data_IF_926193394105
#
_entry.id   IF_926193394105
#
_cell.length_a   1.000
_cell.length_b   1.000
_cell.length_c   1.000
_cell.angle_alpha   90.00
_cell.angle_beta   90.00
_cell.angle_gamma   90.00
#
_symmetry.space_group_name_H-M   'P 1'
#
loop_
_entity.id
_entity.type
_entity.pdbx_description
1 polymer ?
#
# COMPACT_ATOMS: atom_id res chain seq x y z
N UNK A 1 8.15 -49.92 12.54
CA UNK A 1 7.48 -49.93 11.06
C UNK A 1 5.94 -49.38 11.35
N UNK A 2 5.54 -48.39 11.45
CA UNK A 2 4.39 -47.52 11.78
C UNK A 2 3.59 -46.98 10.11
N UNK A 3 2.71 -47.78 9.40
CA UNK A 3 2.38 -47.26 8.24
C UNK A 3 1.09 -45.78 8.92
N UNK A 4 1.37 -44.65 8.62
CA UNK A 4 0.21 -43.90 8.20
C UNK A 4 0.38 -43.68 6.92
N UNK A 5 -0.99 -44.66 6.60
CA UNK A 5 -1.94 -44.25 5.37
C UNK A 5 -2.24 -42.67 5.18
N UNK A 6 -1.76 -42.00 4.92
CA UNK A 6 -2.06 -40.19 5.39
C UNK A 6 -3.07 -40.41 4.00
N UNK A 7 -4.92 -40.30 4.52
CA UNK A 7 -5.79 -39.88 3.58
C UNK A 7 -5.99 -38.80 2.92
N UNK A 8 -5.58 -39.46 1.58
CA UNK A 8 -5.05 -38.59 0.07
C UNK A 8 -6.22 -37.48 0.32
N UNK A 9 -7.54 -38.13 0.33
CA UNK A 9 -8.41 -36.77 0.69
C UNK A 9 -8.21 -36.06 1.82
N UNK A 10 -7.57 -35.63 2.53
CA UNK A 10 -6.99 -34.72 3.55
C UNK A 10 -6.02 -34.33 3.46
N UNK A 11 -4.98 -34.29 2.11
CA UNK A 11 -3.94 -33.49 1.67
C UNK A 11 -4.65 -32.81 0.44
N UNK A 12 -5.22 -33.35 -0.51
CA UNK A 12 -6.13 -32.97 -1.21
C UNK A 12 -6.63 -31.41 -0.74
N UNK A 13 -7.30 -31.67 0.50
CA UNK A 13 -8.14 -30.58 1.19
C UNK A 13 -7.45 -30.04 1.51
N UNK A 14 -6.39 -30.18 2.66
CA UNK A 14 -5.11 -29.25 3.09
C UNK A 14 -4.92 -28.27 1.46
N UNK A 15 -3.93 -28.63 0.54
CA UNK A 15 -3.98 -28.51 -0.67
C UNK A 15 -4.71 -26.86 -1.40
N UNK A 16 -5.89 -27.66 -1.41
CA UNK A 16 -7.32 -26.63 -1.62
C UNK A 16 -7.08 -25.44 -0.79
N UNK A 17 -7.50 -25.84 0.55
CA UNK A 17 -7.30 -24.36 1.70
C UNK A 17 -6.48 -23.96 1.61
N UNK A 18 -5.15 -24.16 1.02
CA UNK A 18 -3.79 -23.45 0.65
C UNK A 18 -3.95 -22.19 0.09
N UNK A 19 -4.38 -23.28 -1.33
CA UNK A 19 -4.55 -22.93 -2.56
C UNK A 19 -5.29 -21.56 -2.53
N UNK A 20 -6.61 -21.25 -2.21
CA UNK A 20 -7.27 -20.52 -2.22
C UNK A 20 -7.10 -19.19 -1.17
N UNK A 21 -6.36 -19.45 -0.06
CA UNK A 21 -6.12 -18.74 0.91
C UNK A 21 -5.27 -18.10 0.26
N UNK A 22 -4.37 -18.55 -0.48
CA UNK A 22 -3.19 -17.87 -1.09
C UNK A 22 -3.92 -16.90 -2.65
N UNK A 23 -4.44 -17.26 -2.74
CA UNK A 23 -5.41 -17.13 -4.78
C UNK A 23 -6.06 -15.99 -4.00
N UNK A 24 -6.88 -15.54 -2.55
CA UNK A 24 -7.24 -14.90 -1.88
C UNK A 24 -6.36 -13.66 -1.70
N UNK A 25 -5.68 -13.96 -0.85
CA UNK A 25 -4.48 -13.10 -0.40
C UNK A 25 -4.14 -12.21 -1.48
N UNK A 26 -3.38 -12.84 -2.63
CA UNK A 26 -2.69 -12.47 -4.02
C UNK A 26 -3.45 -11.18 -4.46
N UNK A 27 -4.84 -11.61 -4.60
CA UNK A 27 -5.77 -10.70 -5.37
C UNK A 27 -6.03 -9.71 -4.54
N UNK A 28 -6.00 -9.74 -3.00
CA UNK A 28 -6.43 -8.58 -2.30
C UNK A 28 -5.43 -7.69 -2.27
N UNK A 29 -4.38 -8.33 -1.83
CA UNK A 29 -2.67 -7.19 -1.78
C UNK A 29 -2.88 -6.39 -3.28
N UNK A 30 -3.22 -6.99 -4.22
CA UNK A 30 -3.33 -6.10 -5.53
C UNK A 30 -3.79 -5.20 -5.68
N UNK A 31 -5.38 -5.27 -5.05
CA UNK A 31 -6.46 -4.48 -5.07
C UNK A 31 -5.99 -2.95 -3.69
N UNK A 32 -5.16 -3.39 -3.06
CA UNK A 32 -4.65 -2.51 -1.85
C UNK A 32 -3.69 -1.67 -2.80
N UNK A 33 -3.26 -2.34 -3.45
CA UNK A 33 -1.85 -1.63 -4.24
C UNK A 33 -2.55 -0.79 -4.93
N UNK A 34 -2.82 -0.86 -6.22
CA UNK A 34 -3.91 -0.12 -6.67
C UNK A 34 -4.97 1.27 -6.04
N UNK A 35 -5.38 0.51 -4.97
CA UNK A 35 -6.31 1.67 -4.16
C UNK A 35 -4.75 2.88 -3.62
N UNK A 36 -3.69 2.05 -3.20
CA UNK A 36 -2.84 3.64 -2.93
C UNK A 36 -2.43 4.04 -3.76
N UNK A 37 -2.02 3.56 -5.06
CA UNK A 37 -1.92 4.01 -6.09
C UNK A 37 -2.90 5.42 -6.41
N UNK A 38 -3.84 5.10 -6.51
CA UNK A 38 -5.08 5.78 -6.64
C UNK A 38 -5.55 6.85 -5.54
N UNK A 39 -4.95 6.22 -4.40
CA UNK A 39 -4.50 7.56 -3.53
C UNK A 39 -3.47 8.85 -3.71
N UNK A 40 -2.07 8.13 -3.93
CA UNK A 40 -1.23 8.84 -4.11
C UNK A 40 -1.62 10.37 -5.61
N UNK A 41 -2.22 9.83 -6.43
CA UNK A 41 -2.61 10.55 -7.70
C UNK A 41 -3.66 11.36 -7.29
N UNK A 42 -4.34 10.82 -6.63
CA UNK A 42 -5.63 11.70 -5.68
C UNK A 42 -4.95 12.97 -5.07
N UNK A 43 -3.97 12.79 -4.48
CA UNK A 43 -3.03 13.57 -3.61
C UNK A 43 -2.14 14.15 -4.44
N UNK A 44 -1.52 13.95 -5.11
CA UNK A 44 -0.97 14.94 -6.35
C UNK A 44 -1.38 15.99 -6.87
N UNK A 45 -3.14 15.25 -7.61
CA UNK A 45 -3.80 16.14 -7.89
C UNK A 45 -4.48 17.38 -7.14
N UNK A 46 -4.56 16.85 -5.96
CA UNK A 46 -5.49 18.27 -4.70
C UNK A 46 -4.36 18.91 -4.28
N UNK A 47 -2.81 18.27 -4.22
CA UNK A 47 -1.96 19.04 -3.26
C UNK A 47 -0.83 19.90 -4.49
N UNK A 48 -0.75 19.22 -5.68
CA UNK A 48 0.09 19.59 -6.82
C UNK A 48 0.15 21.03 -6.76
N UNK A 49 -0.57 21.62 -6.44
CA UNK A 49 -0.39 23.26 -6.54
C UNK A 49 0.95 23.82 -5.86
N UNK A 50 0.69 23.22 -4.80
CA UNK A 50 1.67 23.31 -4.16
C UNK A 50 3.52 23.31 -4.26
N UNK A 51 3.17 22.72 -5.30
CA UNK A 51 4.75 21.98 -6.09
C UNK A 51 4.70 22.51 -7.43
N UNK A 52 3.89 23.95 -7.92
CA UNK A 52 3.77 23.94 -8.82
C UNK A 52 3.20 23.61 -10.49
N UNK A 53 2.27 22.43 -10.15
CA UNK A 53 1.26 21.14 -10.83
C UNK A 53 0.15 22.01 -10.80
N UNK A 54 -0.93 22.22 -12.06
CA UNK A 54 -1.91 22.73 -11.82
C UNK A 54 -2.74 22.65 -10.77
N UNK A 55 -3.49 22.80 -10.17
CA UNK A 55 -4.48 22.07 -9.74
C UNK A 55 -6.07 22.48 -10.15
N UNK A 56 -7.02 21.34 -9.66
CA UNK A 56 -8.52 21.64 -9.99
C UNK A 56 -9.02 22.91 -9.43
N UNK A 57 -9.44 23.58 -9.88
CA UNK A 57 -10.56 24.59 -9.32
C UNK A 57 -10.42 24.39 -7.88
N UNK A 58 -10.43 25.42 -6.78
CA UNK A 58 -10.37 25.48 -5.55
C UNK A 58 -11.47 25.30 -4.75
N UNK A 59 -12.96 25.14 -5.26
CA UNK A 59 -14.11 25.03 -4.67
C UNK A 59 -14.06 23.37 -4.98
N UNK A 60 -13.70 22.68 -5.48
CA UNK A 60 -14.24 21.15 -5.96
C UNK A 60 -12.83 20.68 -4.84
N UNK A 61 -11.48 21.20 -4.73
CA UNK A 61 -10.78 20.86 -3.97
C UNK A 61 -11.10 20.44 -2.31
N UNK A 62 -11.62 21.66 -1.98
CA UNK A 62 -12.55 22.06 -0.59
C UNK A 62 -13.30 20.73 -0.24
N UNK A 63 -14.40 20.60 -1.44
CA UNK A 63 -15.20 19.57 -0.97
C UNK A 63 -14.69 18.05 -1.31
N UNK A 64 -13.40 18.19 -1.63
CA UNK A 64 -12.59 16.42 -1.69
C UNK A 64 -11.98 16.68 -0.90
N UNK A 65 -11.59 17.56 -0.14
CA UNK A 65 -10.39 17.16 1.25
C UNK A 65 -11.12 16.24 2.32
N UNK A 66 -12.38 16.37 2.45
CA UNK A 66 -12.62 15.54 3.84
C UNK A 66 -12.17 13.76 3.01
N UNK A 67 -11.99 13.65 1.72
CA UNK A 67 -11.91 12.33 1.33
C UNK A 67 -10.18 11.97 1.58
N UNK A 68 -9.82 12.67 1.59
CA UNK A 68 -7.55 12.84 1.71
C UNK A 68 -7.56 12.63 3.06
N UNK A 69 -8.43 12.66 4.51
CA UNK A 69 -8.08 12.85 5.60
C UNK A 69 -6.52 11.90 5.85
N UNK A 70 -7.14 10.39 5.65
CA UNK A 70 -6.10 9.39 5.73
C UNK A 70 -4.76 10.21 5.08
N UNK A 71 -4.58 9.96 4.00
CA UNK A 71 -3.91 10.47 2.94
C UNK A 71 -2.83 11.24 3.81
N UNK A 72 -3.31 12.49 4.14
CA UNK A 72 -2.94 13.87 5.13
C UNK A 72 -2.28 13.15 6.81
N UNK A 73 -2.71 12.55 6.74
CA UNK A 73 -1.59 11.72 8.02
C UNK A 73 -0.53 10.82 7.56
N UNK A 74 -1.00 10.02 6.21
CA UNK A 74 0.45 9.70 5.79
C UNK A 74 1.29 10.41 4.82
N UNK A 75 1.20 11.65 4.39
CA UNK A 75 1.92 12.66 4.29
C UNK A 75 3.02 13.62 5.31
N UNK A 76 1.44 13.29 6.33
CA UNK A 76 2.43 14.58 8.06
C UNK A 76 3.38 13.17 8.31
N UNK A 77 3.00 11.83 8.17
CA UNK A 77 3.96 11.24 8.98
C UNK A 77 5.18 10.91 7.95
N UNK A 78 4.93 11.10 6.86
CA UNK A 78 5.83 11.03 5.88
C UNK A 78 6.94 12.07 6.23
N UNK A 79 6.71 13.51 6.45
CA UNK A 79 7.08 14.68 6.53
C UNK A 79 7.59 14.47 7.96
N UNK A 80 7.33 13.89 8.79
CA UNK A 80 8.13 14.15 10.52
C UNK A 80 9.04 13.45 10.15
N UNK A 81 9.01 11.71 9.30
CA UNK A 81 10.38 10.95 8.66
C UNK A 81 11.40 11.55 8.17
N UNK A 82 11.20 12.70 7.82
CA UNK A 82 12.29 13.27 6.81
C UNK A 82 13.30 13.44 7.29
N UNK A 83 13.60 13.50 8.27
CA UNK A 83 15.28 14.20 9.30
C UNK A 83 16.00 12.89 9.28
N UNK A 84 14.96 11.67 9.00
CA UNK A 84 16.12 10.46 8.58
C UNK A 84 16.27 9.56 7.17
N UNK A 85 15.65 10.30 6.11
CA UNK A 85 15.81 10.17 4.78
C UNK A 85 17.34 10.03 4.35
N UNK A 86 17.82 10.96 4.86
CA UNK A 86 19.44 11.12 4.32
C UNK A 86 20.40 9.65 5.03
N UNK A 87 19.61 9.07 6.59
CA UNK A 87 20.36 7.81 7.13
C UNK A 87 19.74 6.55 6.46
N UNK A 88 18.38 7.11 5.84
CA UNK A 88 18.06 5.93 5.33
C UNK A 88 18.43 5.83 4.26
N UNK A 89 19.12 6.65 3.54
CA UNK A 89 19.72 6.68 2.11
C UNK A 89 21.36 5.97 1.95
N UNK A 90 21.82 6.51 3.08
CA UNK A 90 23.36 6.22 3.18
C UNK A 90 23.43 5.25 3.73
N UNK A 91 22.18 3.95 4.65
CA UNK A 91 22.38 2.75 4.85
C UNK A 91 22.08 1.85 3.65
N UNK A 92 21.10 2.51 2.94
CA UNK A 92 20.91 1.79 1.39
C UNK A 92 22.11 1.94 0.09
N UNK A 93 23.36 3.28 0.64
CA UNK A 93 24.67 3.01 -0.24
C UNK A 93 25.47 2.27 0.38
N UNK A 94 25.55 1.90 1.26
CA UNK A 94 26.37 1.23 2.43
C UNK A 94 27.54 1.91 2.85
N UNK A 95 27.17 3.31 2.83
CA UNK A 95 28.39 4.06 2.93
C UNK A 95 28.70 4.54 4.37
N UNK A 96 29.91 3.93 5.16
CA UNK A 96 30.64 4.24 6.05
C UNK A 96 30.75 5.72 6.60
#
# INVERSE_FOLDING_TARGET
>A
MRNREKDPLEDIRAFLKGFFGTFKHTSTEYLEFELRELENVFALILMGEFIGIPSPPTTLVIRLLPHMTRELYVMQRRAVDMDDILGELAGMFDID
#
